data_IF_147692220986
#
_entry.id   IF_147692220986
#
_cell.length_a   1.000
_cell.length_b   1.000
_cell.length_c   1.000
_cell.angle_alpha   90.00
_cell.angle_beta   90.00
_cell.angle_gamma   90.00
#
_symmetry.space_group_name_H-M   'P 1'
#
loop_
_entity.id
_entity.type
_entity.pdbx_description
1 polymer ?
#
# COMPACT_ATOMS: atom_id res chain seq x y z
N UNK A 1 -11.40 19.88 3.66
CA UNK A 1 -10.42 20.76 2.97
C UNK A 1 -10.98 20.33 1.19
N UNK A 2 -12.16 21.06 1.11
CA UNK A 2 -13.08 20.86 0.21
C UNK A 2 -12.88 21.30 -1.33
N UNK A 3 -12.31 22.36 -1.97
CA UNK A 3 -11.78 22.76 -3.00
C UNK A 3 -10.70 21.70 -3.55
N UNK A 4 -10.82 21.69 -4.55
CA UNK A 4 -9.38 20.75 -5.20
C UNK A 4 -8.26 21.48 -5.30
N UNK A 5 -7.81 22.88 -5.62
CA UNK A 5 -6.98 23.86 -5.81
C UNK A 5 -6.39 23.49 -4.13
N UNK A 6 -6.85 23.70 -3.02
CA UNK A 6 -6.49 23.46 -2.17
C UNK A 6 -5.77 22.13 -1.49
N UNK A 7 -6.40 20.96 -2.27
CA UNK A 7 -5.98 19.89 -2.20
C UNK A 7 -4.57 19.62 -2.78
N UNK A 8 -5.09 20.34 -4.14
CA UNK A 8 -3.62 20.26 -4.83
C UNK A 8 -2.17 21.27 -4.22
N UNK A 9 -2.93 21.74 -4.10
CA UNK A 9 -1.82 22.74 -2.86
C UNK A 9 -1.09 21.77 -1.96
N UNK A 10 -2.26 21.41 -1.27
CA UNK A 10 -1.72 20.60 -0.44
C UNK A 10 -0.67 19.40 -0.31
N UNK A 11 -0.99 18.69 -1.46
CA UNK A 11 -0.42 17.60 -2.46
C UNK A 11 0.97 18.01 -2.75
N UNK A 12 0.95 19.36 -3.62
CA UNK A 12 2.34 19.69 -3.82
C UNK A 12 3.74 20.24 -2.68
N UNK A 13 2.91 20.58 -1.80
CA UNK A 13 3.57 21.52 -0.46
C UNK A 13 4.08 19.94 0.19
N UNK A 14 3.26 19.01 0.65
CA UNK A 14 3.61 17.97 1.38
C UNK A 14 4.83 16.20 0.93
N UNK A 15 4.20 16.56 -0.73
CA UNK A 15 4.82 15.84 -1.67
C UNK A 15 6.06 15.68 -1.59
N UNK A 16 6.69 16.59 -1.26
CA UNK A 16 8.48 16.91 -1.06
C UNK A 16 9.09 16.34 0.10
N UNK A 17 7.91 16.75 1.69
CA UNK A 17 7.71 16.25 2.85
C UNK A 17 8.20 14.65 3.37
N UNK A 18 6.74 14.49 2.44
CA UNK A 18 6.67 12.93 2.83
C UNK A 18 6.08 12.32 1.22
N UNK A 19 7.57 10.93 1.55
CA UNK A 19 7.66 10.20 0.33
C UNK A 19 7.53 8.99 0.86
N UNK A 20 6.73 8.02 -0.12
CA UNK A 20 7.00 6.31 0.17
C UNK A 20 7.90 6.34 -0.86
N UNK A 21 9.61 6.89 -1.09
CA UNK A 21 10.45 5.93 -2.12
C UNK A 21 11.13 4.29 -1.58
N UNK A 22 11.21 3.98 -2.36
CA UNK A 22 12.17 3.04 -1.76
C UNK A 22 13.92 3.04 -2.72
N UNK A 23 14.87 3.35 -1.70
CA UNK A 23 15.63 3.29 -2.34
C UNK A 23 16.47 2.39 -3.80
N UNK A 24 15.90 1.16 -3.33
CA UNK A 24 16.50 -0.05 -4.07
C UNK A 24 15.46 -0.73 -3.82
N UNK A 25 14.51 -0.36 -4.80
CA UNK A 25 12.47 -1.33 -4.96
C UNK A 25 12.82 -2.93 -5.66
N UNK A 26 13.87 -2.94 -6.32
CA UNK A 26 14.43 -4.00 -7.38
C UNK A 26 15.48 -4.94 -6.47
N UNK A 27 15.69 -4.60 -5.47
CA UNK A 27 17.29 -5.45 -4.27
C UNK A 27 16.47 -6.58 -4.00
N UNK A 28 17.53 -7.40 -4.66
CA UNK A 28 17.34 -8.77 -4.42
C UNK A 28 18.18 -9.46 -2.96
N UNK A 29 17.74 -10.16 -2.03
CA UNK A 29 18.15 -10.28 -0.68
C UNK A 29 19.16 -11.11 -1.03
N UNK A 30 20.66 -11.36 -1.03
CA UNK A 30 21.60 -12.24 -1.11
C UNK A 30 21.56 -13.28 -0.14
N UNK A 31 21.73 -14.58 -0.33
CA UNK A 31 21.55 -15.67 0.66
C UNK A 31 22.90 -15.73 1.17
N UNK A 32 22.43 -15.37 2.37
CA UNK A 32 23.41 -15.27 3.79
C UNK A 32 23.21 -13.64 4.37
N UNK A 33 22.82 -13.08 3.56
CA UNK A 33 23.14 -11.34 4.10
C UNK A 33 22.03 -11.77 5.57
N UNK A 34 22.42 -11.09 6.71
CA UNK A 34 21.94 -11.19 7.93
C UNK A 34 21.04 -10.21 8.51
N UNK A 35 20.02 -10.46 9.19
CA UNK A 35 18.98 -9.88 9.75
C UNK A 35 19.71 -8.36 9.80
N UNK A 36 19.01 -7.36 9.19
CA UNK A 36 19.59 -5.74 9.30
C UNK A 36 19.34 -4.83 10.61
N UNK A 37 18.29 -5.97 11.56
CA UNK A 37 17.82 -5.00 13.02
C UNK A 37 18.62 -5.97 13.63
N UNK A 38 19.36 -7.01 13.50
CA UNK A 38 19.89 -7.55 14.82
C UNK A 38 21.20 -7.11 14.94
N UNK A 39 22.29 -5.87 14.17
CA UNK A 39 23.27 -5.28 14.86
C UNK A 39 22.53 -4.25 15.61
N UNK A 40 24.04 -4.17 16.53
CA UNK A 40 24.05 -2.62 17.33
C UNK A 40 23.95 -1.23 16.42
N UNK A 41 22.64 -0.29 15.97
CA UNK A 41 22.64 0.34 15.27
C UNK A 41 23.45 1.86 15.42
N UNK A 42 24.52 1.89 16.49
CA UNK A 42 25.63 3.10 16.83
C UNK A 42 26.77 2.60 16.72
N UNK A 43 27.01 0.99 16.48
CA UNK A 43 28.39 -0.05 15.81
C UNK A 43 28.33 0.04 14.34
N UNK A 44 27.31 0.40 13.64
CA UNK A 44 27.64 0.25 12.16
C UNK A 44 27.57 1.74 11.40
N UNK A 45 28.01 1.85 10.29
CA UNK A 45 28.05 2.88 9.76
C UNK A 45 26.68 2.88 8.94
N UNK A 46 26.06 4.35 8.98
CA UNK A 46 24.52 4.18 8.38
C UNK A 46 24.47 4.65 7.18
N UNK A 47 25.33 3.79 5.77
CA UNK A 47 25.34 4.09 4.32
C UNK A 47 24.05 3.88 4.00
N UNK A 48 23.70 4.21 2.53
CA UNK A 48 22.67 3.90 2.09
C UNK A 48 22.08 2.29 1.49
N UNK A 49 23.14 1.93 1.73
CA UNK A 49 23.02 0.05 1.44
C UNK A 49 22.29 -0.52 2.33
N UNK A 50 22.49 0.23 4.14
CA UNK A 50 22.11 -0.13 4.84
C UNK A 50 20.76 0.62 5.38
N UNK A 51 20.98 1.80 4.82
CA UNK A 51 19.23 2.04 4.92
C UNK A 51 18.06 1.09 3.87
N UNK A 52 18.75 0.78 2.83
CA UNK A 52 18.28 -0.23 1.60
C UNK A 52 17.56 -1.19 2.29
N UNK A 53 18.73 -2.06 3.03
CA UNK A 53 18.43 -2.93 3.65
C UNK A 53 17.24 -2.87 4.59
N UNK A 54 17.35 -1.99 5.62
CA UNK A 54 16.41 -1.45 6.92
C UNK A 54 14.97 -1.13 6.00
N UNK A 55 14.72 -0.40 5.50
CA UNK A 55 13.11 0.29 4.45
C UNK A 55 12.57 -1.13 3.65
N UNK A 56 13.53 -1.83 2.76
CA UNK A 56 13.03 -3.46 2.44
C UNK A 56 12.71 -4.35 3.54
N UNK A 57 13.13 -4.52 4.94
CA UNK A 57 13.16 -5.20 5.58
C UNK A 57 11.64 -5.07 6.92
N UNK A 58 11.50 -3.72 6.96
CA UNK A 58 10.56 -3.04 8.01
C UNK A 58 9.30 -2.75 6.85
N UNK A 59 9.42 -2.48 5.95
CA UNK A 59 8.43 -1.54 5.30
C UNK A 59 8.01 -1.91 4.12
N UNK A 60 8.58 -3.03 3.39
CA UNK A 60 8.13 -3.95 2.67
C UNK A 60 7.26 -5.09 2.88
N UNK A 61 5.81 -5.06 2.47
CA UNK A 61 4.56 -5.35 2.59
C UNK A 61 5.04 -7.00 1.84
N UNK A 62 5.05 -8.14 2.63
CA UNK A 62 5.05 -9.45 2.23
C UNK A 62 3.65 -10.13 2.09
N UNK A 63 2.82 -10.37 1.46
CA UNK A 63 1.45 -10.68 2.01
C UNK A 63 1.47 -11.98 2.29
N UNK A 64 0.85 -12.39 2.85
CA UNK A 64 0.49 -13.65 3.90
C UNK A 64 -0.84 -14.05 4.20
N UNK A 65 -1.26 -15.60 3.58
CA UNK A 65 -2.70 -15.93 3.73
C UNK A 65 -3.51 -15.93 5.60
N UNK A 66 -2.34 -15.87 6.56
CA UNK A 66 -3.09 -16.01 7.65
C UNK A 66 -3.45 -14.38 8.36
N UNK A 67 -2.64 -13.56 7.69
CA UNK A 67 -2.58 -11.65 7.98
C UNK A 67 -3.58 -11.19 7.45
N UNK A 68 -2.93 -10.85 5.99
CA UNK A 68 -4.18 -9.95 5.22
C UNK A 68 -4.30 -10.31 3.61
N UNK A 69 -4.02 -11.78 3.32
CA UNK A 69 -5.01 -12.28 2.37
C UNK A 69 -6.39 -12.42 2.95
N UNK A 70 -7.47 -12.30 2.14
CA UNK A 70 -8.98 -12.52 2.64
C UNK A 70 -9.43 -12.51 1.12
N UNK A 71 -10.55 -13.45 1.27
CA UNK A 71 -11.17 -13.43 0.52
C UNK A 71 -12.23 -12.33 -0.21
N UNK A 72 -12.21 -11.73 -1.51
CA UNK A 72 -12.65 -11.16 -1.99
C UNK A 72 -14.39 -10.97 -1.13
N UNK A 73 -14.24 -9.98 -0.45
CA UNK A 73 -16.01 -9.39 -0.48
C UNK A 73 -16.48 -8.84 -1.89
N UNK A 74 -16.64 -9.98 -2.79
CA UNK A 74 -18.11 -9.07 -3.71
C UNK A 74 -18.93 -8.25 -2.99
N UNK A 75 -19.39 -7.13 -3.55
CA UNK A 75 -20.38 -6.47 -3.01
C UNK A 75 -21.54 -6.38 -2.97
N UNK A 76 -21.77 -7.27 -2.13
CA UNK A 76 -22.80 -7.83 -1.52
C UNK A 76 -23.47 -7.27 -0.59
N UNK A 77 -23.48 -6.64 -0.53
CA UNK A 77 -24.47 -5.12 -0.30
C UNK A 77 -24.75 -4.19 -1.09
N UNK A 78 -24.26 -4.52 -2.10
CA UNK A 78 -25.10 -3.76 -3.51
C UNK A 78 -25.98 -4.62 -4.44
N UNK A 79 -26.32 -5.95 -4.01
CA UNK A 79 -26.65 -7.18 -5.14
C UNK A 79 -28.65 -7.41 -4.22
N UNK A 80 -29.19 -6.85 -3.87
CA UNK A 80 -30.26 -6.63 -3.91
C UNK A 80 -31.22 -6.53 -5.23
N UNK A 81 -30.72 -6.11 -6.29
CA UNK A 81 -31.29 -5.51 -7.26
C UNK A 81 -30.18 -6.63 -8.30
N UNK A 82 -31.16 -7.85 -8.74
CA UNK A 82 -30.65 -8.17 -10.37
C UNK A 82 -30.68 -9.56 -10.26
N UNK A 83 -31.70 -10.46 -10.16
CA UNK A 83 -32.07 -12.14 -10.21
C UNK A 83 -31.66 -12.62 -11.35
N UNK A 84 -31.03 -13.48 -11.17
CA UNK A 84 -31.28 -14.65 -13.13
C UNK A 84 -29.99 -14.93 -13.74
N UNK A 85 -28.88 -14.54 -13.41
CA UNK A 85 -27.70 -15.26 -14.16
C UNK A 85 -26.48 -15.12 -13.48
N UNK A 86 -26.68 -15.44 -11.82
CA UNK A 86 -25.52 -15.12 -11.17
C UNK A 86 -24.88 -16.49 -10.34
N UNK A 87 -25.69 -17.86 -10.78
CA UNK A 87 -25.67 -19.29 -9.55
C UNK A 87 -24.49 -19.82 -10.35
N UNK A 88 -23.91 -19.49 -11.65
CA UNK A 88 -23.23 -20.72 -12.05
C UNK A 88 -21.79 -19.73 -11.68
N UNK A 89 -21.70 -18.35 -11.87
CA UNK A 89 -20.49 -17.53 -11.47
C UNK A 89 -20.10 -17.75 -10.03
N UNK A 90 -21.38 -17.88 -9.23
CA UNK A 90 -21.28 -17.90 -8.16
C UNK A 90 -20.43 -19.60 -7.58
N UNK A 91 -20.94 -20.00 -8.27
CA UNK A 91 -20.68 -21.40 -8.01
C UNK A 91 -18.84 -21.75 -8.41
N UNK A 92 -18.38 -21.68 -9.25
CA UNK A 92 -17.19 -21.28 -9.59
C UNK A 92 -16.36 -20.22 -9.13
N UNK A 93 -16.71 -19.31 -8.35
CA UNK A 93 -15.75 -18.14 -7.55
C UNK A 93 -15.50 -19.04 -6.03
N UNK A 94 -16.42 -19.51 -5.43
CA UNK A 94 -16.82 -20.51 -4.05
C UNK A 94 -15.51 -21.36 -4.27
N UNK A 95 -14.96 -22.13 -5.74
CA UNK A 95 -13.99 -23.27 -5.59
C UNK A 95 -12.86 -22.54 -5.43
N UNK A 96 -12.50 -21.11 -5.78
CA UNK A 96 -11.11 -20.20 -5.41
C UNK A 96 -11.41 -18.83 -5.39
N UNK A 97 -11.79 -18.66 -4.23
CA UNK A 97 -12.34 -16.95 -4.02
C UNK A 97 -10.95 -16.14 -4.03
N UNK A 98 -10.71 -15.16 -5.11
CA UNK A 98 -9.77 -14.00 -5.33
C UNK A 98 -9.32 -13.39 -3.78
N UNK A 99 -8.47 -14.22 -3.36
CA UNK A 99 -7.88 -13.64 -1.93
C UNK A 99 -7.20 -12.37 -2.04
N UNK A 100 -7.60 -11.25 -2.01
CA UNK A 100 -6.85 -9.42 -2.31
C UNK A 100 -6.63 -9.70 -0.68
N UNK A 101 -5.46 -8.75 -0.79
CA UNK A 101 -4.58 -8.13 0.55
C UNK A 101 -5.94 -7.09 0.88
N UNK A 102 -6.16 -7.16 2.18
CA UNK A 102 -6.67 -5.99 2.94
C UNK A 102 -6.77 -5.12 3.42
N UNK A 103 -5.36 -4.84 2.63
CA UNK A 103 -4.40 -3.42 3.00
C UNK A 103 -3.98 -2.88 1.16
N UNK A 104 -4.87 -3.45 0.64
CA UNK A 104 -4.70 -3.30 -0.52
C UNK A 104 -3.40 -3.15 -1.67
N UNK A 105 -2.48 -4.36 -1.27
CA UNK A 105 -1.33 -4.46 -2.13
C UNK A 105 -1.61 -5.51 -2.97
N UNK A 106 -1.16 -5.44 -4.17
CA UNK A 106 0.00 -4.45 -4.36
C UNK A 106 -0.54 -2.98 -4.85
N UNK A 107 -0.10 -1.75 -4.10
CA UNK A 107 -0.78 -0.55 -5.06
C UNK A 107 -0.13 -0.05 -5.57
N UNK A 108 -0.89 1.07 -6.33
CA UNK A 108 -0.55 2.07 -7.65
C UNK A 108 1.06 2.32 -7.65
N UNK A 109 1.77 2.60 -8.75
CA UNK A 109 2.53 3.07 -8.50
C UNK A 109 2.61 4.69 -8.51
N UNK A 110 3.25 6.06 -8.16
CA UNK A 110 2.83 7.73 -8.43
C UNK A 110 3.88 7.84 -8.82
N UNK A 111 4.27 9.01 -9.43
CA UNK A 111 5.20 10.04 -9.80
C UNK A 111 5.24 11.41 -8.52
N UNK A 112 4.11 11.56 -8.36
CA UNK A 112 3.66 12.82 -7.89
C UNK A 112 2.73 12.47 -6.75
N UNK A 113 2.94 12.92 -5.49
CA UNK A 113 1.73 12.90 -4.63
C UNK A 113 0.32 13.70 -4.84
N UNK A 114 -0.68 12.88 -4.36
CA UNK A 114 -2.19 13.65 -4.76
C UNK A 114 -3.02 13.24 -3.37
N UNK A 115 -3.68 14.28 -3.38
CA UNK A 115 -4.69 13.94 -2.09
C UNK A 115 -6.23 13.31 -3.34
N UNK A 116 -6.63 12.35 -3.03
CA UNK A 116 -7.39 11.29 -4.01
C UNK A 116 -8.58 11.20 -2.70
N UNK A 117 -9.67 10.55 -3.36
CA UNK A 117 -11.00 10.27 -2.72
C UNK A 117 -11.23 8.49 -3.43
N UNK A 118 -10.60 7.72 -2.52
CA UNK A 118 -11.12 5.86 -3.14
C UNK A 118 -12.58 5.99 -3.27
N UNK A 119 -12.78 5.01 -3.88
CA UNK A 119 -13.71 4.13 -4.01
C UNK A 119 -14.71 3.66 -2.83
N UNK A 120 -15.95 4.51 -2.35
CA UNK A 120 -16.44 3.99 -1.16
C UNK A 120 -16.26 4.90 0.20
N UNK A 121 -15.50 5.51 -0.12
CA UNK A 121 -14.55 6.72 0.84
C UNK A 121 -15.51 8.19 1.29
N UNK A 122 -16.21 8.56 2.02
CA UNK A 122 -16.46 9.78 2.14
C UNK A 122 -15.42 10.57 2.42
N UNK A 123 -14.28 10.43 2.84
CA UNK A 123 -12.98 11.34 3.13
C UNK A 123 -11.79 11.18 2.39
N UNK A 124 -11.09 12.56 1.80
CA UNK A 124 -9.93 12.34 1.39
C UNK A 124 -9.10 12.17 1.67
N UNK A 125 -7.70 11.65 1.36
CA UNK A 125 -6.44 10.53 1.45
C UNK A 125 -5.53 11.14 0.49
N UNK A 126 -4.34 11.41 1.79
CA UNK A 126 -3.24 11.96 1.32
C UNK A 126 -2.65 10.61 0.73
N UNK A 127 -1.89 10.44 -0.67
CA UNK A 127 -1.09 9.76 -1.06
C UNK A 127 0.36 10.16 -1.56
N UNK A 128 1.31 9.69 -1.15
CA UNK A 128 2.83 10.36 -1.57
C UNK A 128 3.08 9.33 -3.13
N UNK A 129 4.20 10.06 -3.52
CA UNK A 129 4.79 9.28 -4.08
C UNK A 129 5.29 7.56 -4.19
N UNK A 130 5.36 7.31 -4.84
CA UNK A 130 5.59 5.75 -4.79
C UNK A 130 6.31 5.13 -5.53
N UNK A 131 7.68 4.46 -5.66
CA UNK A 131 8.16 3.89 -6.88
C UNK A 131 8.29 2.34 -6.40
N UNK A 132 7.84 1.84 -5.24
CA UNK A 132 7.49 0.22 -5.24
C UNK A 132 5.83 0.05 -4.25
N UNK A 133 5.86 -0.85 -5.63
CA UNK A 133 4.21 -1.20 -5.36
C UNK A 133 3.79 -1.87 -3.61
N UNK A 134 5.08 -2.84 -2.93
CA UNK A 134 4.31 -3.16 -1.90
C UNK A 134 5.57 -2.14 -0.50
N UNK A 135 5.50 -1.70 -1.08
CA UNK A 135 6.04 -0.46 0.16
C UNK A 135 5.10 0.65 1.12
N UNK A 136 4.86 -0.02 2.49
CA UNK A 136 3.99 0.36 3.14
C UNK A 136 4.11 1.91 3.22
N UNK A 137 2.74 2.72 3.57
CA UNK A 137 3.16 3.99 3.91
C UNK A 137 3.46 4.16 5.10
N UNK A 138 4.78 4.84 5.65
CA UNK A 138 5.03 5.38 6.79
C UNK A 138 4.87 6.74 6.96
N UNK A 139 3.23 7.09 6.56
CA UNK A 139 2.65 7.91 7.18
C UNK A 139 1.47 8.16 7.89
N UNK A 140 1.21 8.25 8.96
CA UNK A 140 -0.29 8.68 9.51
C UNK A 140 -0.94 9.00 8.66
N UNK A 141 -1.62 8.44 8.02
CA UNK A 141 -3.01 8.89 6.62
C UNK A 141 -3.16 9.65 6.86
N UNK A 142 -3.20 10.51 6.67
CA UNK A 142 -3.44 12.33 6.66
C UNK A 142 -4.40 12.58 6.26
N UNK A 143 -5.51 12.30 6.90
CA UNK A 143 -7.52 12.33 7.01
C UNK A 143 -8.09 13.39 7.10
N UNK A 144 -8.17 14.27 5.82
CA UNK A 144 -8.71 15.39 5.90
C UNK A 144 -10.27 15.16 6.12
N UNK A 145 -10.85 16.08 7.30
CA UNK A 145 -11.69 16.12 7.63
C UNK A 145 -12.31 17.18 6.54
#
# INVERSE_FOLDING_TARGET
MEDEAARDVFARTWGFHITAINPEPSRTVPQGEGNPLSVDPLSVEMTFLRLSQIVNRCQRHKCNTTYCLRARKRTGDLARDMEGAAADIEAANAANPEKECRFDFPRALRELAAVIRKEGKSYYVFEAARNDNLMNHFNPAIILG
#
